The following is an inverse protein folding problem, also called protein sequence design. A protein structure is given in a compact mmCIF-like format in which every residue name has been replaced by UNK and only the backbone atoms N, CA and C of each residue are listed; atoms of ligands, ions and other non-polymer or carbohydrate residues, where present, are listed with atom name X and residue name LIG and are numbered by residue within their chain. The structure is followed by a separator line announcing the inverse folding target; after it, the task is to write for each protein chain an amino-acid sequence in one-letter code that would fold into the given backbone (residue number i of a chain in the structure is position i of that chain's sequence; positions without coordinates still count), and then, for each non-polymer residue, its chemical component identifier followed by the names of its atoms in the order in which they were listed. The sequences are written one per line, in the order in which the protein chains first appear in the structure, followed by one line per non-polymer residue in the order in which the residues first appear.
data_IF_145268132714
#
_entry.id   IF_145268132714
#
_cell.length_a   1.000
_cell.length_b   1.000
_cell.length_c   1.000
_cell.angle_alpha   90.00
_cell.angle_beta   90.00
_cell.angle_gamma   90.00
#
_symmetry.space_group_name_H-M   'P 1'
#
loop_
_entity.id
_entity.type
_entity.pdbx_description
1 polymer ?
#
# COMPACT_ATOMS: atom_id res chain seq x y z
N UNK A 1 25.77 18.78 -46.67
CA UNK A 1 24.29 18.87 -46.01
C UNK A 1 23.43 17.94 -46.07
N UNK A 2 22.71 17.14 -47.26
CA UNK A 2 21.95 16.01 -46.38
C UNK A 2 22.26 15.11 -45.58
N UNK A 3 23.23 14.75 -45.29
CA UNK A 3 24.13 14.34 -44.04
C UNK A 3 24.10 14.63 -42.69
N UNK A 4 23.47 16.03 -42.38
CA UNK A 4 23.36 16.35 -41.42
C UNK A 4 21.95 16.41 -40.57
N UNK A 5 22.00 15.31 -40.29
CA UNK A 5 20.79 14.65 -39.55
C UNK A 5 20.14 14.85 -38.06
N UNK A 6 21.39 15.49 -37.50
CA UNK A 6 20.73 16.16 -35.73
C UNK A 6 20.38 15.15 -35.27
N UNK A 7 19.57 15.58 -34.22
CA UNK A 7 19.08 14.64 -33.24
C UNK A 7 17.72 13.73 -33.79
N UNK A 8 17.94 13.22 -34.79
CA UNK A 8 16.90 11.77 -35.23
C UNK A 8 18.04 10.70 -35.05
N UNK A 9 16.91 9.94 -34.90
CA UNK A 9 17.56 8.43 -34.70
C UNK A 9 18.05 7.67 -36.42
N UNK A 10 18.05 8.69 -37.65
CA UNK A 10 18.96 8.22 -38.78
C UNK A 10 19.89 8.81 -39.17
N UNK A 11 20.89 8.11 -39.91
CA UNK A 11 22.00 8.47 -40.58
C UNK A 11 21.75 8.08 -42.34
N UNK A 12 22.56 8.77 -42.99
CA UNK A 12 22.61 8.75 -44.64
C UNK A 12 23.37 7.48 -44.86
N UNK A 13 23.03 6.99 -45.24
CA UNK A 13 23.86 5.47 -45.64
C UNK A 13 24.67 6.06 -47.31
N UNK A 14 23.54 6.12 -48.14
CA UNK A 14 24.24 6.99 -49.11
C UNK A 14 23.68 7.78 -50.35
N UNK A 15 24.04 8.53 -51.21
CA UNK A 15 23.30 9.35 -51.95
C UNK A 15 23.20 8.69 -53.17
N UNK A 16 21.98 8.58 -54.41
CA UNK A 16 22.20 7.86 -55.87
C UNK A 16 21.93 9.51 -56.17
N UNK A 17 22.89 9.97 -57.24
CA UNK A 17 22.58 10.74 -57.72
C UNK A 17 22.39 10.76 -59.70
N UNK A 18 21.93 9.48 -60.02
CA UNK A 18 22.49 8.78 -61.50
C UNK A 18 21.49 9.43 -62.30
N UNK A 19 20.09 10.10 -61.67
CA UNK A 19 19.05 9.97 -62.50
C UNK A 19 19.19 12.36 -62.87
N UNK A 20 20.36 12.68 -61.88
CA UNK A 20 20.61 14.38 -62.62
C UNK A 20 21.01 14.74 -63.17
N UNK A 21 20.82 15.55 -64.37
CA UNK A 21 21.30 16.11 -64.95
C UNK A 21 22.78 16.59 -64.91
N UNK A 22 23.88 16.59 -66.06
CA UNK A 22 24.82 17.47 -65.69
C UNK A 22 25.19 18.23 -65.76
N UNK A 23 25.75 19.14 -64.04
CA UNK A 23 25.66 21.03 -64.23
C UNK A 23 24.56 21.35 -63.31
N UNK A 24 23.85 20.42 -63.13
CA UNK A 24 22.55 21.28 -62.35
C UNK A 24 23.15 21.48 -60.68
N UNK A 25 22.42 22.58 -60.79
CA UNK A 25 22.51 23.78 -59.82
C UNK A 25 21.53 23.48 -58.87
N UNK A 26 21.40 22.85 -57.24
CA UNK A 26 20.69 22.54 -56.56
C UNK A 26 20.91 23.81 -55.01
N UNK A 27 20.08 24.96 -54.89
CA UNK A 27 20.41 25.88 -53.83
C UNK A 27 20.63 25.46 -52.30
N UNK A 28 21.59 25.71 -51.26
CA UNK A 28 21.52 25.07 -50.03
C UNK A 28 20.47 24.96 -49.10
N UNK A 29 19.70 25.83 -49.61
CA UNK A 29 18.37 26.22 -49.03
C UNK A 29 17.23 24.77 -49.34
N UNK A 30 17.20 24.82 -50.46
CA UNK A 30 16.56 23.41 -51.39
C UNK A 30 17.06 22.37 -50.41
N UNK A 31 18.15 21.84 -50.71
CA UNK A 31 18.92 20.87 -50.07
C UNK A 31 18.35 20.44 -48.28
N UNK A 32 18.27 21.99 -47.70
CA UNK A 32 17.71 21.83 -46.67
C UNK A 32 16.25 21.30 -46.31
N UNK A 33 15.74 22.25 -47.18
CA UNK A 33 14.09 21.79 -46.93
C UNK A 33 13.46 20.22 -47.92
N UNK A 34 14.99 19.71 -48.65
CA UNK A 34 14.77 18.23 -48.75
C UNK A 34 14.80 17.64 -47.73
N UNK A 35 15.73 17.43 -47.16
CA UNK A 35 16.21 16.75 -45.98
C UNK A 35 15.24 17.10 -44.84
N UNK A 36 15.07 18.06 -44.58
CA UNK A 36 13.95 18.09 -43.75
C UNK A 36 12.55 17.54 -43.86
N UNK A 37 11.96 17.70 -45.08
CA UNK A 37 10.53 16.90 -45.51
C UNK A 37 10.86 15.85 -45.56
N UNK A 38 12.33 14.77 -45.82
CA UNK A 38 12.66 13.50 -45.65
C UNK A 38 12.51 13.25 -44.43
N UNK A 39 13.32 13.62 -43.62
CA UNK A 39 13.50 13.31 -42.18
C UNK A 39 12.26 13.18 -41.51
N UNK A 40 11.00 14.24 -41.96
CA UNK A 40 9.75 14.33 -41.41
C UNK A 40 8.90 13.36 -41.29
N UNK A 41 9.19 13.16 -42.71
CA UNK A 41 8.40 12.03 -43.51
C UNK A 41 8.87 10.76 -42.73
N UNK A 42 10.16 10.04 -42.92
CA UNK A 42 10.14 9.07 -42.24
C UNK A 42 10.49 9.12 -40.65
N UNK A 43 10.42 9.72 -40.11
CA UNK A 43 9.95 10.14 -38.41
C UNK A 43 8.39 9.92 -38.04
N UNK A 44 7.47 10.48 -39.12
CA UNK A 44 6.01 9.71 -39.13
C UNK A 44 5.83 8.76 -38.97
N UNK A 45 6.96 7.92 -40.37
CA UNK A 45 6.43 6.37 -40.52
C UNK A 45 7.20 5.85 -39.50
N UNK A 46 7.98 5.79 -38.77
CA UNK A 46 8.76 5.01 -38.24
C UNK A 46 7.76 5.36 -36.46
N UNK A 47 7.39 6.38 -36.08
CA UNK A 47 6.49 6.52 -34.81
C UNK A 47 5.33 5.73 -35.25
N UNK A 48 4.95 5.97 -36.50
CA UNK A 48 3.57 4.81 -37.03
C UNK A 48 3.59 3.82 -36.82
N UNK A 49 5.04 2.93 -37.21
CA UNK A 49 5.23 1.81 -37.32
C UNK A 49 5.32 0.88 -35.21
N UNK A 50 6.28 1.96 -34.92
CA UNK A 50 6.26 1.78 -33.30
C UNK A 50 4.90 1.66 -32.44
N UNK A 51 4.13 2.53 -32.80
CA UNK A 51 2.40 3.19 -32.07
C UNK A 51 1.52 1.83 -32.25
N UNK A 52 2.14 1.34 -33.81
CA UNK A 52 1.25 -0.03 -34.01
C UNK A 52 1.63 -1.40 -33.74
N UNK A 53 3.03 -1.38 -33.43
CA UNK A 53 3.84 -2.90 -32.54
C UNK A 53 3.48 -2.46 -31.33
N UNK A 54 3.51 -1.13 -30.47
CA UNK A 54 3.39 -1.49 -29.53
C UNK A 54 1.37 -1.53 -29.30
N UNK A 55 0.46 -0.93 -30.13
CA UNK A 55 -0.76 -1.83 -29.69
C UNK A 55 -1.21 -2.89 -30.23
N UNK A 56 -0.55 -3.73 -30.97
CA UNK A 56 -0.18 -5.02 -31.19
C UNK A 56 -0.14 -5.80 -29.91
N UNK A 57 0.93 -5.37 -28.78
CA UNK A 57 1.75 -6.05 -27.82
C UNK A 57 0.51 -5.24 -26.87
N UNK A 58 -0.12 -4.47 -26.95
CA UNK A 58 -1.37 -3.94 -25.77
C UNK A 58 -2.44 -4.74 -25.62
N UNK A 59 -2.61 -5.20 -27.23
CA UNK A 59 -3.93 -6.16 -27.28
C UNK A 59 -3.26 -7.38 -26.59
N UNK A 60 -2.44 -8.11 -27.05
CA UNK A 60 -2.00 -9.43 -27.13
C UNK A 60 -1.93 -9.51 -25.43
N UNK A 61 -0.97 -7.78 -24.73
CA UNK A 61 -1.31 -8.45 -23.32
C UNK A 61 -3.08 -8.34 -22.76
N UNK A 62 -3.49 -7.78 -22.69
CA UNK A 62 -5.38 -7.31 -22.54
C UNK A 62 -5.79 -8.96 -22.85
N UNK A 63 -5.85 -9.60 -23.80
CA UNK A 63 -5.95 -10.88 -24.14
C UNK A 63 -5.52 -11.82 -23.24
N UNK A 64 -4.44 -11.94 -23.32
CA UNK A 64 -3.48 -12.84 -22.03
C UNK A 64 -4.32 -12.60 -20.73
N UNK A 65 -3.93 -11.44 -20.37
CA UNK A 65 -5.03 -10.93 -18.83
C UNK A 65 -6.42 -11.68 -18.97
N UNK A 66 -7.21 -11.48 -19.73
CA UNK A 66 -8.52 -11.72 -20.28
C UNK A 66 -8.87 -13.09 -19.88
N UNK A 67 -7.70 -13.86 -20.20
CA UNK A 67 -7.65 -15.46 -20.25
C UNK A 67 -7.12 -16.02 -18.56
N UNK A 68 -6.36 -14.97 -17.84
CA UNK A 68 -6.26 -15.43 -16.22
C UNK A 68 -7.63 -15.44 -15.93
N UNK A 69 -8.41 -16.07 -15.41
CA UNK A 69 -9.72 -15.90 -14.31
C UNK A 69 -9.36 -15.43 -13.45
N UNK A 70 -9.80 -14.28 -13.22
CA UNK A 70 -10.02 -13.66 -11.53
C UNK A 70 -10.88 -14.43 -11.04
N UNK A 71 -10.30 -15.26 -10.00
CA UNK A 71 -10.86 -15.84 -9.42
C UNK A 71 -12.36 -15.50 -8.31
N UNK A 72 -13.17 -16.37 -7.92
CA UNK A 72 -13.84 -15.89 -7.60
C UNK A 72 -13.66 -15.45 -5.83
N UNK A 73 -14.14 -14.12 -4.70
CA UNK A 73 -13.99 -14.20 -3.60
C UNK A 73 -14.25 -15.11 -3.28
N UNK A 74 -14.02 -15.29 -1.70
CA UNK A 74 -13.97 -16.65 -0.88
C UNK A 74 -15.97 -15.56 -0.56
N UNK A 75 -16.60 -17.30 -0.48
CA UNK A 75 -17.94 -17.09 -0.36
C UNK A 75 -17.68 -16.41 1.57
N UNK A 76 -18.17 -15.16 1.55
CA UNK A 76 -18.27 -15.07 2.98
C UNK A 76 -19.77 -15.45 3.90
N UNK A 77 -19.38 -16.48 5.01
CA UNK A 77 -20.41 -16.95 5.48
C UNK A 77 -21.49 -16.06 5.93
N UNK A 78 -22.59 -16.75 5.33
CA UNK A 78 -23.76 -15.68 5.17
C UNK A 78 -24.43 -15.19 6.83
N UNK A 79 -23.56 -14.79 7.90
CA UNK A 79 -23.97 -14.29 9.27
C UNK A 79 -24.36 -12.94 8.76
N UNK A 80 -25.20 -12.17 9.15
CA UNK A 80 -25.63 -11.00 8.96
C UNK A 80 -24.23 -9.78 9.88
N UNK A 81 -23.71 -9.30 8.61
CA UNK A 81 -22.24 -8.72 8.22
C UNK A 81 -22.64 -7.37 8.87
N UNK A 82 -21.93 -6.56 9.81
CA UNK A 82 -21.78 -4.95 10.00
C UNK A 82 -22.11 -4.93 8.31
N UNK A 83 -22.98 -3.20 8.09
CA UNK A 83 -23.05 -2.69 6.83
C UNK A 83 -21.49 -2.22 6.52
N UNK A 84 -20.60 -2.08 7.21
CA UNK A 84 -18.70 -1.90 7.03
C UNK A 84 -18.13 -2.38 7.87
N UNK A 85 -16.70 -2.31 7.87
CA UNK A 85 -15.94 -2.55 8.99
C UNK A 85 -15.03 -1.45 8.87
N UNK A 86 -14.66 -0.98 10.26
CA UNK A 86 -13.85 -0.46 10.54
C UNK A 86 -12.77 -0.56 11.24
N UNK A 87 -11.48 -0.79 10.94
CA UNK A 87 -10.20 -1.92 11.32
C UNK A 87 -9.49 -0.97 11.74
N UNK A 88 -9.37 -0.77 13.06
CA UNK A 88 -8.52 -0.17 14.07
C UNK A 88 -6.88 -1.05 14.32
N UNK A 89 -5.92 -0.58 13.52
CA UNK A 89 -4.55 -1.45 13.71
C UNK A 89 -4.08 -0.42 14.91
N UNK A 90 -3.52 -1.24 15.95
CA UNK A 90 -2.62 -0.63 17.09
C UNK A 90 -1.58 -1.29 17.80
N UNK A 91 -0.68 -1.09 18.51
CA UNK A 91 0.46 -1.82 19.06
C UNK A 91 0.12 -1.59 20.33
N UNK A 92 -0.70 -1.46 21.12
CA UNK A 92 -0.53 -1.65 22.63
C UNK A 92 -2.25 -1.81 23.27
N UNK A 93 -2.38 -2.08 24.49
CA UNK A 93 -3.92 -2.65 24.47
C UNK A 93 -4.73 -1.71 24.90
N UNK A 94 -4.05 -0.03 25.58
CA UNK A 94 -4.82 0.63 26.01
C UNK A 94 -5.30 0.91 24.35
N UNK A 95 -4.95 1.75 23.14
CA UNK A 95 -5.19 2.10 22.56
C UNK A 95 -6.25 0.89 21.42
N UNK A 96 -6.10 -0.49 21.82
CA UNK A 96 -7.00 -1.40 21.38
C UNK A 96 -8.55 -0.94 22.19
N UNK A 97 -8.07 -0.53 23.41
CA UNK A 97 -9.62 -0.76 23.84
C UNK A 97 -10.32 1.14 23.87
N UNK A 98 -9.22 1.97 23.58
CA UNK A 98 -9.87 3.33 23.00
C UNK A 98 -10.71 2.92 21.98
N UNK A 99 -10.09 2.15 20.88
CA UNK A 99 -10.42 2.33 19.54
C UNK A 99 -12.07 1.22 19.56
N UNK A 100 -11.90 0.46 20.04
CA UNK A 100 -12.94 -0.19 20.37
C UNK A 100 -14.07 0.65 21.43
N UNK A 101 -14.12 1.41 21.70
CA UNK A 101 -15.20 2.34 22.52
C UNK A 101 -15.42 3.59 21.59
N UNK A 102 -14.83 4.05 20.36
CA UNK A 102 -14.13 4.60 19.55
C UNK A 102 -15.27 4.53 18.67
N UNK A 103 -15.90 2.80 18.57
CA UNK A 103 -16.62 1.94 17.44
C UNK A 103 -16.29 1.82 16.52
N UNK A 104 -14.91 0.98 16.73
CA UNK A 104 -14.13 0.29 16.11
C UNK A 104 -15.13 -1.29 15.42
N UNK A 105 -15.14 -1.58 14.46
CA UNK A 105 -15.45 -3.18 14.51
C UNK A 105 -14.70 -4.06 14.59
N UNK A 106 -13.64 -3.84 14.54
CA UNK A 106 -12.20 -4.89 14.45
C UNK A 106 -10.90 -3.81 14.93
N UNK A 107 -10.53 -4.79 15.71
CA UNK A 107 -8.94 -4.39 16.18
C UNK A 107 -7.92 -5.19 15.74
N UNK A 108 -7.08 -4.34 15.03
CA UNK A 108 -5.63 -5.70 14.71
C UNK A 108 -4.69 -4.93 15.50
N UNK A 109 -4.02 -5.88 16.42
CA UNK A 109 -3.01 -5.66 17.02
C UNK A 109 -1.77 -6.30 17.03
N UNK A 110 -0.77 -5.19 17.05
CA UNK A 110 1.07 -5.42 16.34
C UNK A 110 1.32 -5.54 17.74
N UNK A 111 1.93 -7.00 18.06
CA UNK A 111 2.70 -6.63 19.59
C UNK A 111 3.92 -6.83 19.06
N UNK A 112 4.33 -6.64 17.67
CA UNK A 112 5.68 -6.56 17.54
C UNK A 112 6.06 -5.35 16.91
N UNK A 113 5.55 -4.34 16.59
CA UNK A 113 5.61 -3.38 16.20
C UNK A 113 6.72 -2.21 16.90
N UNK A 114 6.53 -2.42 18.88
CA UNK A 114 7.48 -1.58 19.27
C UNK A 114 7.87 -3.00 20.54
N UNK A 115 8.97 -2.92 20.88
CA UNK A 115 9.89 -3.84 21.90
C UNK A 115 9.74 -2.64 23.11
N UNK A 116 9.30 -3.43 24.43
CA UNK A 116 9.05 -5.29 24.52
C UNK A 116 7.53 -5.35 24.17
N UNK A 117 7.45 -6.40 23.28
CA UNK A 117 5.78 -6.90 23.06
C UNK A 117 5.22 -7.55 24.56
N UNK A 118 4.11 -7.07 24.62
CA UNK A 118 2.99 -7.28 26.15
C UNK A 118 2.96 -8.66 26.12
N UNK A 119 2.68 -9.19 26.99
CA UNK A 119 2.54 -10.06 28.08
C UNK A 119 0.70 -11.00 27.16
N UNK A 120 1.23 -12.16 27.14
CA UNK A 120 -0.08 -13.21 26.17
C UNK A 120 -1.51 -13.17 27.18
N UNK A 121 -1.34 -12.78 28.28
CA UNK A 121 -2.43 -13.14 29.68
C UNK A 121 -3.52 -11.79 28.99
N UNK A 122 -3.04 -10.50 29.19
CA UNK A 122 -3.66 -9.97 28.90
C UNK A 122 -4.51 -9.44 27.55
N UNK A 123 -3.62 -9.65 26.69
CA UNK A 123 -4.10 -9.92 25.08
C UNK A 123 -4.99 -11.29 25.10
N UNK A 124 -5.32 -12.20 25.88
CA UNK A 124 -6.34 -13.31 25.59
C UNK A 124 -7.11 -12.67 26.65
N UNK A 125 -6.88 -12.02 27.44
CA UNK A 125 -8.42 -11.30 28.02
C UNK A 125 -9.07 -9.90 27.55
N UNK A 126 -8.45 -9.41 26.59
CA UNK A 126 -8.80 -8.07 25.85
C UNK A 126 -9.72 -9.15 24.52
N UNK A 127 -9.45 -10.00 24.00
CA UNK A 127 -10.36 -11.25 23.19
C UNK A 127 -11.25 -11.25 23.17
N UNK A 128 -11.26 -11.76 24.31
CA UNK A 128 -12.35 -12.35 25.34
C UNK A 128 -13.14 -10.74 25.54
N UNK A 129 -13.27 -9.86 25.82
CA UNK A 129 -13.36 -8.34 26.14
C UNK A 129 -14.60 -7.95 24.74
N UNK A 130 -13.64 -8.26 23.46
CA UNK A 130 -13.97 -7.79 22.76
C UNK A 130 -15.29 -8.65 21.67
N UNK A 131 -14.77 -9.68 22.09
CA UNK A 131 -15.64 -10.68 20.88
C UNK A 131 -17.18 -10.66 21.75
N UNK A 132 -17.14 -10.53 23.63
CA UNK A 132 -18.13 -10.01 24.46
C UNK A 132 -19.04 -8.67 23.66
N UNK A 133 -18.28 -7.91 22.53
CA UNK A 133 -18.82 -6.71 22.28
C UNK A 133 -19.19 -6.87 20.67
N UNK A 134 -19.02 -8.03 19.84
CA UNK A 134 -19.13 -8.61 19.05
C UNK A 134 -18.14 -8.09 17.81
N UNK A 135 -17.00 -7.52 18.35
CA UNK A 135 -16.08 -6.71 17.73
C UNK A 135 -14.10 -7.92 17.75
N UNK A 136 -14.27 -7.61 16.73
CA UNK A 136 -12.94 -8.76 16.42
C UNK A 136 -11.83 -8.53 16.79
N UNK A 137 -10.98 -9.30 17.49
CA UNK A 137 -9.63 -8.85 17.73
C UNK A 137 -8.58 -10.49 16.65
N UNK A 138 -7.86 -9.39 15.99
CA UNK A 138 -6.51 -10.03 15.18
C UNK A 138 -5.58 -9.60 15.32
N UNK A 139 -4.38 -10.48 15.25
CA UNK A 139 -3.10 -9.96 15.61
C UNK A 139 -2.54 -10.06 13.99
N UNK A 140 -1.63 -9.16 14.40
CA UNK A 140 -0.48 -8.46 13.00
C UNK A 140 0.68 -9.39 13.30
N UNK A 141 0.90 -10.05 12.14
CA UNK A 141 2.21 -11.08 12.52
C UNK A 141 3.42 -10.15 11.65
N UNK A 142 4.93 -9.97 12.05
CA UNK A 142 5.38 -9.05 11.57
C UNK A 142 5.57 -9.81 9.86
N UNK A 143 5.98 -8.73 9.15
CA UNK A 143 6.28 -8.64 7.68
C UNK A 143 7.52 -9.29 7.27
N UNK A 144 8.61 -9.67 8.08
CA UNK A 144 9.74 -10.15 7.84
C UNK A 144 10.10 -11.00 9.07
N UNK A 145 9.96 -12.46 8.12
CA UNK A 145 10.26 -13.41 9.46
C UNK A 145 11.29 -14.51 8.61
N UNK A 146 12.37 -14.59 9.53
CA UNK A 146 13.44 -16.06 9.14
C UNK A 146 13.20 -16.69 10.09
N UNK A 147 14.08 -17.58 9.91
CA UNK A 147 13.77 -19.16 10.61
C UNK A 147 14.00 -19.17 12.14
N UNK A 148 15.17 -18.02 12.00
CA UNK A 148 15.11 -17.77 13.86
C UNK A 148 14.20 -16.52 14.59
N UNK A 149 13.94 -16.06 13.62
CA UNK A 149 12.09 -15.16 14.61
C UNK A 149 10.91 -16.35 14.81
N UNK A 150 11.07 -17.41 14.05
CA UNK A 150 9.56 -17.90 13.76
C UNK A 150 9.73 -18.95 15.28
N UNK A 151 10.53 -19.03 16.25
CA UNK A 151 10.07 -19.64 17.99
C UNK A 151 9.27 -18.62 18.53
N UNK A 152 9.90 -17.20 18.20
CA UNK A 152 9.32 -16.15 19.23
C UNK A 152 7.65 -15.79 18.50
N UNK A 153 7.22 -15.57 17.43
CA UNK A 153 6.60 -15.75 16.77
C UNK A 153 5.12 -17.06 16.61
N UNK A 154 5.39 -17.92 17.30
CA UNK A 154 4.91 -19.16 17.37
C UNK A 154 4.07 -18.90 18.58
N UNK A 155 4.68 -18.40 19.81
CA UNK A 155 3.20 -18.63 21.07
C UNK A 155 2.43 -17.56 20.52
N UNK A 156 2.62 -16.70 19.69
CA UNK A 156 1.44 -15.51 19.52
C UNK A 156 0.27 -16.68 18.74
N UNK A 157 0.79 -17.06 17.54
CA UNK A 157 0.43 -17.71 16.89
C UNK A 157 -0.57 -19.11 17.13
N UNK A 158 -0.12 -19.37 18.05
CA UNK A 158 -0.61 -20.77 19.50
C UNK A 158 -2.01 -20.03 19.83
N UNK A 159 -2.16 -18.66 19.91
CA UNK A 159 -3.50 -17.98 20.48
C UNK A 159 -4.68 -18.40 19.41
N UNK A 160 -4.23 -18.73 18.35
CA UNK A 160 -5.39 -19.11 17.25
C UNK A 160 -6.16 -17.99 17.01
N UNK A 161 -6.16 -16.82 17.23
CA UNK A 161 -6.64 -15.68 16.79
C UNK A 161 -6.52 -15.37 15.58
N UNK A 162 -7.47 -15.04 14.81
CA UNK A 162 -7.30 -13.89 13.08
C UNK A 162 -5.93 -13.86 13.42
N UNK A 163 -5.23 -13.59 11.89
CA UNK A 163 -3.91 -13.39 11.67
C UNK A 163 -4.02 -12.35 9.89
N UNK A 164 -3.17 -10.95 10.41
CA UNK A 164 -2.68 -10.04 9.41
C UNK A 164 -1.31 -10.00 8.96
N UNK A 165 -1.24 -10.48 8.00
CA UNK A 165 0.30 -10.51 7.90
C UNK A 165 0.66 -9.68 6.65
N UNK A 166 1.65 -9.38 6.29
CA UNK A 166 2.31 -8.36 4.92
C UNK A 166 3.32 -9.84 4.56
N UNK A 167 3.45 -11.19 5.11
CA UNK A 167 4.73 -12.06 4.65
C UNK A 167 3.87 -13.06 4.29
N UNK A 168 4.38 -13.31 2.72
CA UNK A 168 3.25 -13.84 1.80
C UNK A 168 3.39 -15.74 2.27
N UNK A 169 4.64 -16.12 2.64
CA UNK A 169 4.49 -17.18 3.37
C UNK A 169 3.55 -17.76 4.81
N UNK A 170 3.64 -16.54 5.28
CA UNK A 170 2.54 -16.93 6.27
C UNK A 170 0.79 -16.69 5.95
N UNK A 171 0.65 -16.17 4.94
CA UNK A 171 -0.91 -15.97 4.20
C UNK A 171 -0.73 -17.65 3.52
N UNK A 172 -0.13 -17.96 3.00
CA UNK A 172 -0.08 -19.53 1.97
C UNK A 172 0.09 -20.49 3.68
N UNK A 173 1.15 -21.00 4.55
CA UNK A 173 0.91 -21.38 5.74
C UNK A 173 -0.28 -21.44 6.59
N UNK A 174 -0.63 -20.20 7.25
CA UNK A 174 -1.95 -19.92 8.13
C UNK A 174 -2.94 -20.84 7.40
N UNK A 175 -3.46 -20.13 6.19
CA UNK A 175 -4.60 -19.91 5.46
C UNK A 175 -4.56 -21.75 4.68
N UNK A 176 -3.60 -22.50 4.49
CA UNK A 176 -3.55 -23.89 4.31
C UNK A 176 -4.03 -25.03 5.71
N UNK A 177 -3.72 -24.01 6.77
CA UNK A 177 -3.96 -24.32 8.40
C UNK A 177 -5.54 -24.64 8.96
N UNK A 178 -6.76 -23.42 7.39
CA UNK A 178 -8.00 -23.41 8.06
C UNK A 178 -8.08 -22.33 8.34
N UNK A 179 -6.90 -21.54 8.83
CA UNK A 179 -6.94 -19.97 9.79
C UNK A 179 -7.83 -19.01 8.70
N UNK A 180 -8.48 -18.03 10.10
CA UNK A 180 -8.53 -16.84 9.20
C UNK A 180 -7.60 -15.46 8.80
N UNK A 181 -7.38 -15.75 7.68
CA UNK A 181 -6.16 -14.96 7.58
C UNK A 181 -6.42 -13.58 6.15
N UNK A 182 -6.07 -12.21 6.77
CA UNK A 182 -6.03 -11.54 6.05
C UNK A 182 -4.85 -10.83 5.13
N UNK A 183 -4.38 -10.63 4.43
CA UNK A 183 -2.99 -10.23 3.40
C UNK A 183 -3.00 -8.68 3.47
N UNK A 184 -1.90 -8.58 4.56
CA UNK A 184 -2.10 -6.79 4.81
C UNK A 184 -1.11 -6.15 3.30
N UNK A 185 -1.39 -4.63 3.66
CA UNK A 185 -0.89 -3.77 2.09
C UNK A 185 0.47 -4.27 1.44
N UNK A 186 1.14 -4.34 2.58
CA UNK A 186 2.61 -4.94 2.42
C UNK A 186 2.45 -6.40 1.54
N UNK A 187 1.84 -7.03 1.48
CA UNK A 187 1.78 -7.82 -0.48
C UNK A 187 1.86 -7.54 -1.23
N UNK A 188 1.39 -6.10 -1.52
CA UNK A 188 1.69 -5.13 -2.35
C UNK A 188 0.06 -6.05 -3.47
N UNK A 189 -0.99 -5.93 -2.81
CA UNK A 189 -2.12 -6.51 -3.83
C UNK A 189 -2.52 -4.83 -5.54
N UNK A 190 -1.52 -5.03 -6.09
CA UNK A 190 -1.75 -3.92 -7.04
C UNK A 190 -3.05 -4.14 -8.12
N UNK A 191 -3.17 -5.46 -8.75
CA UNK A 191 -4.22 -5.31 -9.68
C UNK A 191 -5.34 -6.89 -9.35
N UNK A 192 -6.19 -7.19 -9.96
CA UNK A 192 -6.77 -8.04 -9.99
C UNK A 192 -6.30 -9.53 -9.94
N UNK A 193 -5.09 -9.68 -10.75
CA UNK A 193 -4.38 -11.01 -10.42
C UNK A 193 -3.36 -11.46 -9.57
N UNK A 194 -2.89 -10.13 -9.10
CA UNK A 194 -2.17 -10.50 -8.11
C UNK A 194 -3.47 -10.83 -6.32
N UNK A 195 -4.62 -10.00 -6.75
CA UNK A 195 -5.51 -10.73 -5.45
C UNK A 195 -6.44 -11.74 -5.71
N UNK A 196 -6.54 -12.18 -6.67
CA UNK A 196 -6.49 -13.63 -7.29
C UNK A 196 -6.41 -14.54 -6.80
N UNK A 197 -4.73 -14.49 -7.15
CA UNK A 197 -3.32 -15.27 -6.85
C UNK A 197 -3.43 -15.46 -4.87
N UNK A 198 -3.42 -14.26 -4.43
CA UNK A 198 -3.24 -14.38 -3.29
C UNK A 198 -4.59 -15.19 -2.25
N UNK A 199 -6.10 -14.56 -2.97
CA UNK A 199 -7.27 -15.52 -2.46
C UNK A 199 -6.94 -17.07 -2.85
N UNK A 200 -6.24 -17.85 -3.98
CA UNK A 200 -6.48 -18.94 -4.41
C UNK A 200 -5.05 -19.30 -3.32
N UNK A 201 -4.20 -19.16 -2.69
CA UNK A 201 -3.28 -18.91 -1.09
C UNK A 201 -4.53 -19.36 -0.57
N UNK A 202 -5.57 -18.63 -0.16
CA UNK A 202 -6.40 -19.00 0.98
C UNK A 202 -6.82 -18.20 1.86
N UNK A 203 -6.13 -16.81 1.25
CA UNK A 203 -6.52 -15.57 2.19
C UNK A 203 -7.98 -15.18 2.30
N UNK A 204 -8.19 -15.09 3.49
CA UNK A 204 -10.40 -14.08 3.30
C UNK A 204 -10.45 -13.24 2.83
N UNK A 205 -9.09 -12.27 3.04
CA UNK A 205 -9.23 -10.94 3.08
C UNK A 205 -8.01 -10.60 2.43
N UNK A 206 -8.07 -9.25 1.66
CA UNK A 206 -7.34 -8.37 1.41
C UNK A 206 -6.98 -6.50 1.59
N UNK A 207 -5.82 -6.51 1.85
CA UNK A 207 -5.75 -4.87 2.17
C UNK A 207 -5.05 -4.56 0.76
N UNK A 208 -5.40 -3.59 -0.03
CA UNK A 208 -4.97 -2.72 -1.36
C UNK A 208 -3.84 -2.60 -0.80
N UNK A 209 -2.84 -2.30 -1.73
CA UNK A 209 -1.93 -1.31 -1.96
C UNK A 209 -1.87 -0.28 -1.63
N UNK A 210 -0.94 0.58 -0.71
CA UNK A 210 -1.37 2.00 -0.44
C UNK A 210 -0.40 3.04 -2.03
N UNK A 211 -0.15 2.65 -2.42
CA UNK A 211 0.24 2.75 -4.05
C UNK A 211 -0.88 3.30 -5.26
N UNK A 212 -1.87 2.58 -4.68
CA UNK A 212 -3.19 2.91 -5.91
C UNK A 212 -3.76 4.32 -5.70
N UNK A 213 -3.81 4.90 -6.88
CA UNK A 213 -5.15 5.61 -6.68
C UNK A 213 -6.56 5.22 -6.41
N UNK A 214 -7.49 5.90 -6.50
CA UNK A 214 -8.86 5.37 -6.30
C UNK A 214 -9.01 4.77 -7.46
N UNK A 215 -8.88 5.62 -8.45
CA UNK A 215 -9.59 5.08 -9.88
C UNK A 215 -8.62 3.12 -10.07
N UNK A 216 -7.80 3.02 -9.37
CA UNK A 216 -7.05 1.80 -9.42
C UNK A 216 -7.72 0.85 -8.53
N UNK A 217 -7.58 1.32 -7.32
CA UNK A 217 -8.53 0.51 -6.43
C UNK A 217 -10.03 -0.06 -6.87
N UNK A 218 -10.58 0.99 -7.25
CA UNK A 218 -12.22 0.46 -8.12
C UNK A 218 -12.02 -0.64 -9.30
N UNK A 219 -10.76 -0.57 -10.19
CA UNK A 219 -10.28 -1.61 -10.95
C UNK A 219 -10.20 -2.83 -11.02
N UNK A 220 -8.94 -2.53 -9.41
CA UNK A 220 -8.71 -3.81 -8.58
C UNK A 220 -9.66 -4.41 -8.28
N UNK A 221 -10.98 -4.06 -7.46
CA UNK A 221 -11.64 -4.97 -6.86
C UNK A 221 -12.80 -4.74 -7.60
N UNK A 222 -13.20 -4.54 -8.79
CA UNK A 222 -14.53 -4.83 -9.72
C UNK A 222 -14.69 -6.19 -9.15
N UNK A 223 -14.03 -6.99 -10.01
CA UNK A 223 -14.27 -8.53 -9.88
C UNK A 223 -15.07 -9.16 -8.86
N UNK A 224 -14.68 -8.39 -7.70
CA UNK A 224 -15.89 -9.12 -6.56
C UNK A 224 -16.71 -8.07 -6.18
N UNK A 225 -16.85 -6.95 -6.84
CA UNK A 225 -17.49 -5.91 -6.32
C UNK A 225 -17.20 -5.11 -4.79
N UNK A 226 -16.26 -5.41 -5.11
CA UNK A 226 -15.44 -4.41 -3.53
C UNK A 226 -15.30 -5.74 -2.41
N UNK A 227 -15.42 -6.73 -2.54
CA UNK A 227 -15.75 -8.39 -1.25
C UNK A 227 -14.50 -8.71 -0.97
N UNK A 228 -14.03 -8.70 0.63
CA UNK A 228 -12.71 -9.30 0.63
C UNK A 228 -11.79 -8.04 0.45
N UNK A 229 -12.07 -7.07 -0.11
CA UNK A 229 -11.05 -5.47 0.18
C UNK A 229 -11.25 -5.08 1.59
N UNK A 230 -9.77 -4.54 1.88
CA UNK A 230 -9.64 -3.33 2.84
C UNK A 230 -9.32 -2.30 2.44
N UNK A 231 -9.09 -1.31 2.52
CA UNK A 231 -8.37 0.35 2.07
C UNK A 231 -8.16 0.47 3.34
N UNK A 232 -6.89 1.27 3.31
CA UNK A 232 -5.64 2.00 4.55
C UNK A 232 -6.38 3.54 4.07
N UNK A 233 -7.27 4.13 4.92
CA UNK A 233 -7.74 5.40 5.25
C UNK A 233 -7.02 6.47 6.09
N UNK A 234 -6.08 5.90 7.11
CA UNK A 234 -5.67 6.69 8.09
C UNK A 234 -4.56 5.76 8.24
N UNK A 235 -2.82 6.56 8.82
CA UNK A 235 -2.08 6.07 9.42
C UNK A 235 -0.83 6.16 8.67
N UNK A 236 0.18 6.21 9.31
CA UNK A 236 1.87 6.42 8.20
C UNK A 236 2.71 5.06 8.25
N UNK A 237 1.90 4.67 6.76
CA UNK A 237 2.94 3.43 6.33
C UNK A 237 4.05 3.36 7.07
N UNK A 238 4.31 1.94 6.98
CA UNK A 238 6.62 1.62 6.87
C UNK A 238 7.03 2.04 5.71
N UNK A 239 7.42 3.32 5.87
CA UNK A 239 8.37 3.71 4.73
C UNK A 239 10.08 2.79 4.12
N UNK A 240 10.59 2.37 5.55
CA UNK A 240 11.63 1.56 5.32
C UNK A 240 11.98 0.50 6.37
N UNK A 241 12.40 -0.75 6.14
CA UNK A 241 12.65 -1.43 7.62
C UNK A 241 14.40 -1.19 7.35
N UNK A 242 15.10 -1.10 8.94
CA UNK A 242 16.52 -1.15 9.06
C UNK A 242 16.87 -2.14 9.74
N UNK A 243 17.99 -3.44 9.89
CA UNK A 243 18.48 -4.33 10.54
C UNK A 243 19.25 -3.43 11.30
N UNK A 244 19.82 -2.18 10.67
CA UNK A 244 21.03 -1.52 12.49
C UNK A 244 20.04 -0.67 12.90
N UNK A 245 20.47 -0.76 14.28
CA UNK A 245 19.68 0.36 15.54
C UNK A 245 20.10 1.47 15.54
N UNK A 246 19.45 2.25 14.71
CA UNK A 246 19.33 3.46 14.56
C UNK A 246 19.56 4.43 15.56
N UNK A 247 19.06 4.14 16.99
CA UNK A 247 19.31 4.69 18.22
C UNK A 247 20.77 4.24 18.77
N UNK A 248 21.22 3.37 18.46
CA UNK A 248 22.28 2.75 19.11
C UNK A 248 23.39 3.60 18.22
N UNK A 249 23.34 3.45 17.04
CA UNK A 249 24.06 4.52 16.02
C UNK A 249 24.36 5.75 16.56
N UNK A 250 23.37 6.66 16.65
CA UNK A 250 22.71 7.87 17.35
C UNK A 250 23.51 8.04 18.43
N UNK A 251 23.16 7.83 19.71
CA UNK A 251 23.71 7.83 21.04
C UNK A 251 24.86 7.02 22.18
N UNK A 252 25.26 5.97 21.17
CA UNK A 252 26.70 5.00 21.86
C UNK A 252 27.29 4.93 20.32
N UNK A 253 28.43 5.09 20.42
CA UNK A 253 29.67 5.71 19.25
C UNK A 253 30.09 4.23 19.39
N UNK A 254 30.02 3.09 20.19
CA UNK A 254 30.96 1.76 20.18
C UNK A 254 29.68 0.94 20.31
N UNK A 255 28.84 0.23 19.88
CA UNK A 255 27.80 -0.36 19.80
C UNK A 255 28.83 -1.97 19.64
N UNK A 256 28.75 -2.86 20.91
CA UNK A 256 29.25 -3.54 21.64
C UNK A 256 27.70 -4.36 21.69
N UNK A 257 27.19 -4.25 22.23
CA UNK A 257 25.42 -5.05 22.39
C UNK A 257 24.55 -3.93 23.08
N UNK A 258 23.54 -4.57 22.78
CA UNK A 258 22.43 -3.61 23.25
C UNK A 258 22.29 -3.39 24.82
N UNK A 259 21.66 -2.49 24.31
CA UNK A 259 21.47 -1.65 26.28
C UNK A 259 19.95 -1.27 26.32
N UNK A 260 19.17 -1.73 25.65
CA UNK A 260 17.52 -1.37 25.57
C UNK A 260 17.31 0.23 25.58
N UNK A 261 18.08 0.99 24.76
CA UNK A 261 17.77 2.33 24.37
C UNK A 261 16.16 2.98 24.23
N UNK A 262 15.68 1.85 23.17
CA UNK A 262 14.28 2.35 22.73
C UNK A 262 13.64 2.24 23.68
N UNK A 263 13.50 1.43 25.01
CA UNK A 263 12.91 1.10 26.15
C UNK A 263 13.00 2.20 27.07
N UNK A 264 14.11 2.23 27.79
CA UNK A 264 14.66 2.97 28.96
C UNK A 264 14.96 4.09 28.83
N UNK A 265 15.40 5.06 27.66
CA UNK A 265 15.95 6.34 27.62
C UNK A 265 15.15 7.10 26.30
N UNK A 266 15.02 6.32 25.50
CA UNK A 266 14.82 6.59 24.06
C UNK A 266 13.29 5.86 23.08
N UNK A 267 11.85 6.01 23.99
CA UNK A 267 11.15 5.13 23.82
C UNK A 267 10.94 5.82 22.35
N UNK A 268 10.67 7.23 22.33
CA UNK A 268 9.71 7.93 21.43
C UNK A 268 10.92 8.73 20.37
N UNK A 269 11.22 8.04 18.88
CA UNK A 269 12.93 8.86 17.78
C UNK A 269 12.15 8.84 16.55
N UNK A 270 12.66 9.79 16.18
CA UNK A 270 12.71 10.44 14.86
C UNK A 270 13.46 10.85 14.01
N UNK A 271 14.15 10.47 12.83
CA UNK A 271 14.58 10.91 12.14
C UNK A 271 14.03 12.63 11.21
N UNK A 272 14.82 13.61 11.72
CA UNK A 272 14.70 14.50 10.43
C UNK A 272 15.74 14.37 9.31
N UNK A 273 14.92 14.96 8.24
CA UNK A 273 15.65 14.93 6.82
C UNK A 273 15.86 16.46 6.59
N UNK A 274 17.00 16.61 5.44
CA UNK A 274 17.72 17.96 5.12
C UNK A 274 16.63 19.09 5.28
N UNK A 275 15.27 19.07 4.89
CA UNK A 275 14.13 19.31 4.62
C UNK A 275 13.48 20.03 5.82
N UNK A 276 13.49 18.84 6.62
CA UNK A 276 13.06 19.65 8.23
C UNK A 276 11.71 18.87 8.34
N UNK A 277 11.50 17.45 7.32
CA UNK A 277 10.38 16.80 7.68
C UNK A 277 11.16 15.62 8.82
N UNK A 278 10.00 15.48 9.76
CA UNK A 278 10.53 14.31 11.03
C UNK A 278 10.18 13.29 10.92
N UNK A 279 10.53 12.10 11.22
CA UNK A 279 10.06 10.50 10.61
C UNK A 279 9.65 9.79 11.96
N UNK A 280 9.03 9.51 12.37
CA UNK A 280 9.15 8.70 13.73
C UNK A 280 9.86 7.29 13.64
N UNK A 281 10.75 6.58 14.10
CA UNK A 281 10.81 5.45 13.90
C UNK A 281 10.02 4.86 15.47
N UNK A 282 9.80 3.22 14.77
CA UNK A 282 9.18 2.07 16.07
C UNK A 282 10.63 0.96 15.70
N UNK A 283 10.96 0.81 17.26
CA UNK A 283 12.00 -0.44 17.38
C UNK A 283 11.30 -1.50 17.43
N UNK A 284 11.08 -2.41 16.07
CA UNK A 284 10.26 -3.79 16.26
C UNK A 284 10.68 -5.02 17.85
N UNK A 285 9.99 -5.92 17.91
CA UNK A 285 10.62 -6.66 18.97
C UNK A 285 11.96 -7.57 18.45
N UNK A 286 12.17 -7.63 17.03
CA UNK A 286 13.56 -8.34 16.48
C UNK A 286 14.41 -7.24 15.88
N UNK A 287 14.74 -6.13 17.10
CA UNK A 287 15.62 -4.75 17.16
C UNK A 287 15.90 -4.43 15.72
N UNK A 288 14.94 -4.53 14.92
CA UNK A 288 14.86 -3.74 13.52
C UNK A 288 14.16 -2.49 14.07
N UNK A 289 14.26 -1.48 12.95
CA UNK A 289 13.93 0.02 13.27
C UNK A 289 12.99 -0.01 11.47
N UNK A 290 11.38 0.37 12.10
CA UNK A 290 10.95 0.77 11.13
C UNK A 290 10.73 2.24 10.77
N UNK A 291 11.21 2.88 9.63
CA UNK A 291 11.11 4.44 9.64
C UNK A 291 9.34 4.27 9.18
N UNK A 292 8.98 5.22 9.70
CA UNK A 292 7.55 5.83 9.13
C UNK A 292 7.43 7.09 8.85
N UNK A 293 6.31 6.94 7.44
CA UNK A 293 6.01 8.97 7.07
C UNK A 293 6.03 9.25 8.23
N UNK A 294 6.40 10.36 7.37
CA UNK A 294 6.26 11.86 8.43
C UNK A 294 5.24 12.52 9.08
N UNK A 295 3.93 12.21 7.37
CA UNK A 295 2.88 12.75 7.70
C UNK A 295 2.09 11.14 8.00
N UNK A 296 0.76 11.38 8.27
CA UNK A 296 -0.21 9.96 7.77
C UNK A 296 -1.01 10.41 6.48
N UNK A 297 -1.50 9.24 5.83
CA UNK A 297 -2.19 8.97 5.46
C UNK A 297 -3.46 9.54 5.66
N UNK A 298 -4.11 10.40 4.66
CA UNK A 298 -5.96 10.71 5.27
C UNK A 298 -6.67 10.50 3.98
N UNK A 299 -7.27 9.93 3.48
CA UNK A 299 -8.12 9.43 2.71
C UNK A 299 -9.77 9.52 2.53
N UNK A 300 -10.35 10.02 3.89
CA UNK A 300 -11.64 10.42 3.59
C UNK A 300 -12.79 11.16 2.71
N UNK A 301 -11.72 11.95 1.59
CA UNK A 301 -12.31 12.72 0.85
C UNK A 301 -12.63 11.52 -0.54
N UNK A 302 -12.05 10.48 -0.36
CA UNK A 302 -12.04 9.32 -1.14
C UNK A 302 -12.92 7.91 -1.20
N UNK A 303 -13.29 7.76 -0.21
CA UNK A 303 -14.39 7.07 0.78
C UNK A 303 -15.60 6.67 0.05
N UNK A 304 -15.98 7.54 -0.30
CA UNK A 304 -17.44 8.03 -1.08
C UNK A 304 -16.74 7.17 -2.63
N UNK A 305 -16.31 6.88 -2.94
CA UNK A 305 -15.58 6.58 -4.34
C UNK A 305 -15.13 5.29 -3.90
N UNK A 306 -15.14 5.16 -3.18
CA UNK A 306 -14.52 3.33 -2.59
C UNK A 306 -15.72 2.75 -2.04
N UNK A 307 -16.69 3.54 -1.57
CA UNK A 307 -18.03 2.37 -1.11
C UNK A 307 -18.58 2.74 -2.70
N UNK A 308 -18.79 3.16 -3.47
CA UNK A 308 -19.78 3.16 -4.51
C UNK A 308 -18.86 1.92 -5.84
N UNK A 309 -17.75 1.70 -5.30
CA UNK A 309 -16.90 0.38 -6.05
C UNK A 309 -16.95 -0.43 -5.29
N UNK A 310 -18.18 -0.63 -3.83
CA UNK A 310 -18.25 -1.99 -3.18
C UNK A 310 -17.43 -2.15 -1.49
N UNK A 311 -16.43 -1.55 -1.71
CA UNK A 311 -14.98 -1.78 -0.60
C UNK A 311 -16.39 -1.16 0.79
N UNK A 312 -16.22 -2.01 1.58
CA UNK A 312 -16.60 -1.91 3.00
C UNK A 312 -15.52 -2.28 3.93
N UNK A 313 -14.61 -2.65 4.12
CA UNK A 313 -12.93 -2.02 4.34
C UNK A 313 -12.21 -1.07 4.42
N UNK A 314 -12.49 -0.32 6.04
CA UNK A 314 -11.53 0.74 5.67
C UNK A 314 -10.66 0.38 7.27
N UNK A 315 -9.45 0.94 6.94
CA UNK A 315 -8.21 0.58 7.94
C UNK A 315 -7.69 2.21 8.20
N UNK A 316 -7.71 2.41 9.61
CA UNK A 316 -6.34 3.32 10.55
C UNK A 316 -5.70 2.39 11.18
N UNK A 317 -3.90 2.86 10.86
CA UNK A 317 -3.06 2.47 11.54
C UNK A 317 -2.76 3.59 12.39
N UNK A 318 -2.73 2.98 13.83
CA UNK A 318 -1.85 3.52 14.98
C UNK A 318 -0.62 3.68 15.29
N UNK A 319 0.33 3.61 14.73
CA UNK A 319 1.57 3.52 15.25
C UNK A 319 2.20 4.19 15.38
N UNK A 320 2.14 5.56 15.89
CA UNK A 320 2.99 6.72 16.98
C UNK A 320 2.41 6.77 18.28
N UNK A 321 3.35 6.69 19.31
CA UNK A 321 3.07 6.86 20.26
C UNK A 321 2.01 8.32 20.31
N UNK A 322 0.47 8.86 20.98
CA UNK A 322 0.61 10.00 20.83
C UNK A 322 -0.87 9.82 20.04
N UNK A 323 -0.69 8.99 19.04
CA UNK A 323 -1.55 9.15 18.06
C UNK A 323 -3.29 9.34 18.54
N UNK A 324 -4.00 10.04 18.27
CA UNK A 324 -5.24 10.52 18.90
C UNK A 324 -6.84 9.30 18.66
N UNK A 325 -6.11 8.58 18.63
CA UNK A 325 -6.80 7.14 18.15
C UNK A 325 -8.54 7.04 18.51
N UNK A 326 -8.74 7.61 20.10
CA UNK A 326 -10.52 7.22 19.65
C UNK A 326 -11.25 9.04 18.91
N UNK A 327 -10.66 9.31 18.77
CA UNK A 327 -11.14 10.64 18.29
C UNK A 327 -11.09 10.75 16.18
N UNK A 328 -10.19 9.93 16.10
CA UNK A 328 -9.86 9.19 14.57
C UNK A 328 -10.59 8.26 14.10
N UNK A 329 -10.92 7.06 15.04
CA UNK A 329 -11.40 5.86 14.82
C UNK A 329 -13.87 6.79 14.70
N UNK A 330 -13.55 7.47 15.89
CA UNK A 330 -15.20 8.05 15.83
C UNK A 330 -15.18 8.91 14.96
N UNK A 331 -14.11 9.91 14.26
CA UNK A 331 -14.76 10.59 12.88
C UNK A 331 -14.79 9.76 11.44
N UNK A 332 -13.83 8.52 11.68
CA UNK A 332 -14.22 7.79 10.43
C UNK A 332 -15.74 6.61 10.66
N UNK A 333 -16.01 6.06 11.95
CA UNK A 333 -17.14 6.08 12.29
C UNK A 333 -18.53 7.12 11.30
N UNK A 334 -18.23 7.74 11.99
CA UNK A 334 -19.30 8.71 11.40
C UNK A 334 -19.62 8.94 9.96
N UNK A 335 -18.32 8.95 9.58
CA UNK A 335 -18.54 9.02 7.88
C UNK A 335 -18.81 7.86 7.05
N UNK A 336 -18.52 7.08 7.79
CA UNK A 336 -19.44 5.33 7.45
C UNK A 336 -20.44 5.44 7.79
N UNK A 337 -20.92 5.77 8.49
CA UNK A 337 -22.62 5.54 8.67
C UNK A 337 -23.51 6.79 7.95
N UNK A 338 -22.37 7.36 7.85
CA UNK A 338 -22.84 8.88 6.55
C UNK A 338 -23.32 7.85 5.44
N UNK A 339 -22.39 7.71 5.02
CA UNK A 339 -22.27 6.65 3.63
C UNK A 339 -23.50 5.50 3.63
N UNK A 340 -23.01 4.91 4.66
CA UNK A 340 -24.52 3.85 4.97
C UNK A 340 -26.10 3.91 5.03
N UNK A 341 -25.96 5.56 5.32
CA UNK A 341 -27.08 6.17 5.48
C UNK A 341 -27.42 6.55 3.91
N UNK A 342 -27.16 6.41 2.97
CA UNK A 342 -27.09 7.50 1.76
C UNK A 342 -26.51 8.86 1.91
N UNK A 343 -26.22 9.69 2.60
CA UNK A 343 -25.79 10.77 2.86
C UNK A 343 -24.55 11.21 2.22
N UNK A 344 -25.16 12.91 1.66
CA UNK A 344 -23.95 13.75 1.15
C UNK A 344 -22.71 13.20 1.93
N UNK A 345 -21.30 12.40 1.27
CA UNK A 345 -20.24 12.49 1.74
C UNK A 345 -19.60 13.86 2.10
N UNK A 346 -19.15 13.89 3.17
CA UNK A 346 -18.13 15.22 3.73
C UNK A 346 -16.84 14.34 4.22
N UNK A 347 -15.92 15.09 3.86
CA UNK A 347 -14.54 14.90 4.57
C UNK A 347 -14.52 14.82 5.70
N UNK A 348 -14.01 13.98 6.65
CA UNK A 348 -14.18 13.17 7.90
C UNK A 348 -13.38 14.29 8.32
N UNK A 349 -14.22 14.81 9.51
CA UNK A 349 -13.87 15.54 11.06
C UNK A 349 -11.97 15.14 11.49
N UNK A 350 -11.33 14.04 11.12
CA UNK A 350 -10.68 13.54 11.23
C UNK A 350 -9.58 14.62 10.13
N UNK A 351 -10.07 15.28 9.12
CA UNK A 351 -9.50 16.07 8.43
C UNK A 351 -8.82 17.30 9.38
N UNK A 352 -9.61 17.79 9.96
CA UNK A 352 -9.65 19.24 11.14
C UNK A 352 -9.36 18.35 12.11
N UNK A 353 -8.73 17.18 12.69
CA UNK A 353 -7.73 16.99 13.50
C UNK A 353 -6.16 16.48 13.25
N UNK A 354 -5.83 16.46 12.20
CA UNK A 354 -4.96 16.80 11.38
C UNK A 354 -4.19 17.57 10.78
N UNK A 355 -5.22 19.08 10.76
CA UNK A 355 -4.61 20.27 9.92
C UNK A 355 -4.20 20.11 8.74
N UNK A 356 -3.29 20.88 8.75
CA UNK A 356 -2.07 20.72 7.31
C UNK A 356 -1.13 19.40 7.16
N UNK A 357 -1.10 18.60 8.29
CA UNK A 357 -0.14 17.76 8.72
C UNK A 357 -0.79 16.73 8.28
N UNK A 358 -0.83 16.55 6.87
CA UNK A 358 -1.09 15.24 6.41
C UNK A 358 -0.51 15.03 4.62
N UNK A 359 -0.98 13.83 4.37
CA UNK A 359 -0.91 13.58 2.88
C UNK A 359 -2.36 12.70 2.44
N UNK A 360 -2.23 13.29 0.80
CA UNK A 360 -3.57 12.56 0.34
C UNK A 360 -3.24 10.27 0.12
N UNK A 361 -1.76 10.27 0.29
CA UNK A 361 -1.46 9.20 -0.16
C UNK A 361 -1.46 9.46 -1.86
N UNK A 362 -1.26 7.86 -2.24
CA UNK A 362 -1.23 7.98 -4.10
C UNK A 362 -2.74 8.33 -4.39
N UNK A 363 -4.20 7.98 -3.55
CA UNK A 363 -5.39 7.77 -3.68
C UNK A 363 -5.63 9.21 -5.27
N UNK A 364 -4.92 9.99 -5.27
CA UNK A 364 -5.35 11.07 -6.24
C UNK A 364 -4.48 11.22 -7.19
N UNK A 365 -3.03 10.68 -7.37
CA UNK A 365 -2.39 10.09 -8.63
C UNK A 365 -1.24 9.38 -8.12
N UNK A 366 -1.21 8.49 -9.42
CA UNK A 366 0.09 7.64 -9.39
C UNK A 366 0.97 8.37 -9.34
N UNK A 367 2.35 7.44 -9.12
CA UNK A 367 3.85 7.61 -8.58
C UNK A 367 4.58 7.91 -10.11
#
# INVERSE_FOLDING_TARGET
QLGRLGDTPFALAGLDVDGLSAGLFIPVSELNHLRQRAVDELLRRRNWAIEAAHAERRATIELAARAVGTGTAPEATAATRPAYRLVAEVYDLDDAAAAADAGATEIVLDPFLRHPAPALSPVKALAQTLSGRGISLRLRAPTIVRPEDRRAIQKWLDLELPVQTGHLGLVAELSRQGRDVTADYAVNVMNAHTAAEIFRLGAQRLTTSIELTADEIRELVAPWAGRGFDVLVYGRPEGMTLEHCVLSAAFDRQPTTCRDLCVQKHPNVQLTDPTGYAFPVATDSACRNRLLHSRPVEGSEFMPRLWEAGVRGYRAVFNVPGDPVAEIVAGYRESLEALARGERARPSRVRELVGGAFTRGHFARAV
#
